data_IF_917825830745
#
_entry.id   IF_917825830745
#
_cell.length_a   1.000
_cell.length_b   1.000
_cell.length_c   1.000
_cell.angle_alpha   90.00
_cell.angle_beta   90.00
_cell.angle_gamma   90.00
#
_symmetry.space_group_name_H-M   'P 1'
#
loop_
_entity.id
_entity.type
_entity.pdbx_description
1 polymer ?
#
# COMPACT_ATOMS: atom_id res chain seq x y z
N UNK A 1 39.36 -20.32 0.45
CA UNK A 1 38.29 -19.90 -0.73
C UNK A 1 37.18 -19.21 0.33
N UNK A 2 37.60 -18.24 0.73
CA UNK A 2 36.08 -17.44 1.93
C UNK A 2 35.36 -16.49 0.95
N UNK A 3 34.13 -16.58 1.28
CA UNK A 3 33.18 -15.97 0.81
C UNK A 3 33.29 -14.82 1.52
N UNK A 4 33.29 -13.33 0.14
CA UNK A 4 33.64 -11.90 0.93
C UNK A 4 32.12 -11.51 1.54
N UNK A 5 31.95 -10.56 2.66
CA UNK A 5 30.78 -10.65 3.51
C UNK A 5 29.91 -9.62 3.39
N UNK A 6 28.85 -9.95 2.48
CA UNK A 6 27.91 -9.35 1.93
C UNK A 6 27.52 -7.83 2.71
N UNK A 7 27.85 -6.47 2.15
CA UNK A 7 27.56 -5.45 3.05
C UNK A 7 26.48 -4.92 3.42
N UNK A 8 26.51 -4.59 4.92
CA UNK A 8 24.85 -4.49 5.63
C UNK A 8 24.25 -3.68 5.22
N UNK A 9 24.90 -2.43 4.46
CA UNK A 9 24.68 -0.86 3.88
C UNK A 9 23.70 -1.06 2.44
N UNK A 10 24.34 -2.25 1.70
CA UNK A 10 23.63 -2.68 0.21
C UNK A 10 22.28 -3.80 0.95
N UNK A 11 21.48 -4.06 1.62
CA UNK A 11 20.86 -4.47 2.51
C UNK A 11 19.88 -3.68 2.62
N UNK A 12 20.50 -2.69 3.60
CA UNK A 12 20.02 -1.65 3.88
C UNK A 12 18.83 -0.51 3.11
N UNK A 13 19.97 -0.46 1.84
CA UNK A 13 19.54 0.49 0.55
C UNK A 13 18.25 -0.44 0.16
N UNK A 14 19.10 -1.97 -0.19
CA UNK A 14 17.30 -2.46 -0.54
C UNK A 14 16.43 -2.87 -0.11
N UNK A 15 16.37 -3.10 1.30
CA UNK A 15 15.56 -2.78 2.29
C UNK A 15 14.17 -1.44 2.52
N UNK A 16 15.16 -0.57 2.34
CA UNK A 16 15.02 1.10 1.90
C UNK A 16 14.03 1.36 0.33
N UNK A 17 14.47 0.07 -0.98
CA UNK A 17 14.09 0.91 -1.97
C UNK A 17 12.79 -0.17 -1.84
N UNK A 18 12.87 -1.61 -1.68
CA UNK A 18 11.75 -2.80 -1.87
C UNK A 18 10.58 -2.79 -0.61
N UNK A 19 10.95 -1.93 0.79
CA UNK A 19 9.60 -1.75 1.54
C UNK A 19 8.49 -1.17 0.83
N UNK A 20 7.80 -0.47 -0.28
CA UNK A 20 6.82 -0.27 -0.57
C UNK A 20 6.19 -1.41 -1.28
N UNK A 21 7.74 -2.33 -1.93
CA UNK A 21 6.75 -2.95 -3.04
C UNK A 21 5.65 -4.26 -2.80
N UNK A 22 5.86 -4.59 -1.35
CA UNK A 22 5.50 -5.88 -0.22
C UNK A 22 3.75 -5.67 -0.92
N UNK A 23 3.45 -4.41 -0.54
CA UNK A 23 1.85 -3.80 -0.32
C UNK A 23 1.14 -3.98 -1.95
N UNK A 24 1.99 -3.46 -2.73
CA UNK A 24 1.54 -3.43 -4.17
C UNK A 24 0.96 -4.23 -5.38
N UNK A 25 1.15 -5.40 -5.30
CA UNK A 25 0.92 -7.06 -5.42
C UNK A 25 -0.58 -7.09 -5.32
N UNK A 26 -0.83 -6.90 -4.04
CA UNK A 26 -1.76 -7.32 -2.84
C UNK A 26 -3.38 -6.25 -3.17
N UNK A 27 -2.58 -5.23 -3.37
CA UNK A 27 -3.34 -3.70 -3.46
C UNK A 27 -3.97 -3.84 -5.18
N UNK A 28 -3.20 -4.11 -5.79
CA UNK A 28 -3.13 -3.89 -7.39
C UNK A 28 -4.37 -5.19 -7.35
N UNK A 29 -4.38 -6.27 -6.83
CA UNK A 29 -4.75 -7.36 -7.17
C UNK A 29 -6.37 -7.24 -6.47
N UNK A 30 -6.31 -6.88 -5.60
CA UNK A 30 -7.82 -6.13 -4.87
C UNK A 30 -8.37 -5.10 -5.35
N UNK A 31 -7.77 -4.25 -6.04
CA UNK A 31 -8.32 -2.98 -7.05
C UNK A 31 -8.53 -3.68 -8.52
N UNK A 32 -8.09 -4.25 -8.93
CA UNK A 32 -8.68 -4.94 -10.29
C UNK A 32 -9.57 -5.67 -9.90
N UNK A 33 -9.99 -6.68 -8.66
CA UNK A 33 -10.99 -7.17 -8.25
C UNK A 33 -12.42 -6.29 -8.25
N UNK A 34 -12.02 -5.41 -7.32
CA UNK A 34 -13.44 -3.88 -7.17
C UNK A 34 -13.56 -3.52 -8.27
N UNK A 35 -13.01 -3.33 -9.12
CA UNK A 35 -13.45 -2.60 -10.96
C UNK A 35 -14.09 -4.03 -11.86
N UNK A 36 -13.46 -4.76 -11.85
CA UNK A 36 -14.24 -6.12 -12.56
C UNK A 36 -13.95 -7.20 -11.28
N UNK A 37 -14.79 -7.30 -11.13
CA UNK A 37 -15.83 -8.73 -10.23
C UNK A 37 -15.40 -10.03 -10.43
N UNK A 38 -15.58 -10.00 -11.85
CA UNK A 38 -15.66 -11.39 -12.67
C UNK A 38 -14.01 -12.21 -13.22
N UNK A 39 -13.10 -11.11 -12.76
CA UNK A 39 -11.65 -11.87 -13.26
C UNK A 39 -11.54 -13.20 -12.38
N UNK A 40 -11.19 -13.31 -11.31
CA UNK A 40 -11.25 -14.12 -10.25
C UNK A 40 -11.91 -15.43 -10.41
N UNK A 41 -13.58 -15.54 -10.45
CA UNK A 41 -13.97 -16.65 -10.96
C UNK A 41 -13.35 -17.29 -12.27
N UNK A 42 -13.00 -16.61 -13.66
CA UNK A 42 -13.41 -16.57 -14.54
C UNK A 42 -11.84 -17.20 -14.93
N UNK A 43 -10.62 -16.77 -14.27
CA UNK A 43 -9.52 -17.31 -14.02
C UNK A 43 -9.12 -18.90 -13.16
N UNK A 44 -9.62 -18.70 -12.00
CA UNK A 44 -9.44 -19.03 -10.83
C UNK A 44 -10.38 -20.11 -9.95
N UNK A 45 -11.69 -19.98 -11.03
CA UNK A 45 -12.68 -20.77 -10.36
C UNK A 45 -13.43 -19.82 -9.27
N UNK A 46 -14.98 -19.78 -9.42
CA UNK A 46 -15.97 -19.04 -8.22
C UNK A 46 -15.95 -19.55 -6.78
N UNK A 47 -14.92 -20.73 -6.40
CA UNK A 47 -15.24 -21.16 -5.28
C UNK A 47 -13.82 -20.63 -4.33
N UNK A 48 -12.63 -20.17 -5.08
CA UNK A 48 -12.20 -19.32 -4.56
C UNK A 48 -11.64 -17.46 -4.71
N UNK A 49 -12.67 -17.37 -5.25
CA UNK A 49 -12.62 -15.94 -5.31
C UNK A 49 -12.72 -15.34 -3.85
N UNK A 50 -13.92 -15.85 -3.00
CA UNK A 50 -13.87 -15.02 -1.32
C UNK A 50 -12.49 -15.34 -0.48
N UNK A 51 -12.11 -16.07 -0.40
CA UNK A 51 -10.86 -16.53 0.06
C UNK A 51 -9.57 -15.71 -0.55
N UNK A 52 -9.61 -15.33 -1.90
CA UNK A 52 -8.48 -14.67 -2.49
C UNK A 52 -8.63 -13.09 -2.15
N UNK A 53 -9.86 -12.80 -2.47
CA UNK A 53 -10.31 -10.99 -2.30
C UNK A 53 -9.91 -10.95 -0.85
N UNK A 54 -10.63 -11.52 0.35
CA UNK A 54 -10.12 -11.49 1.62
C UNK A 54 -8.47 -11.54 1.85
N UNK A 55 -7.81 -12.54 1.43
CA UNK A 55 -6.30 -12.15 0.79
C UNK A 55 -5.69 -11.18 0.89
N UNK A 56 -6.32 -10.74 -0.13
CA UNK A 56 -5.60 -9.59 -0.83
C UNK A 56 -6.31 -8.27 -0.31
N UNK A 57 -7.54 -8.09 0.20
CA UNK A 57 -7.42 -6.81 1.08
C UNK A 57 -6.85 -7.26 2.47
N UNK A 58 -6.68 -7.95 3.19
CA UNK A 58 -6.03 -8.45 4.44
C UNK A 58 -4.23 -7.91 3.63
N UNK A 59 -4.02 -8.67 2.89
CA UNK A 59 -2.58 -8.50 2.98
C UNK A 59 -2.23 -6.85 2.38
N UNK A 60 -3.04 -6.23 1.82
CA UNK A 60 -2.69 -5.00 1.69
C UNK A 60 -3.01 -4.17 2.88
N UNK A 61 -3.93 -4.11 3.74
CA UNK A 61 -4.01 -3.75 5.07
C UNK A 61 -2.61 -3.71 5.58
N UNK A 62 -1.98 -5.13 5.44
CA UNK A 62 -0.79 -5.44 6.62
C UNK A 62 -0.14 -5.04 6.13
N UNK A 63 0.65 -5.12 4.40
CA UNK A 63 1.60 -4.14 4.15
C UNK A 63 1.65 -2.27 4.06
N UNK A 64 0.26 -2.07 4.37
CA UNK A 64 0.10 -0.22 4.51
C UNK A 64 0.86 -0.60 6.04
N UNK A 65 -0.12 -0.79 7.21
CA UNK A 65 0.16 -0.93 8.29
C UNK A 65 2.04 -0.85 8.77
N UNK A 66 2.34 -2.07 8.27
CA UNK A 66 3.97 -1.68 8.31
C UNK A 66 4.67 -0.69 7.95
N UNK A 67 4.51 -0.10 6.57
CA UNK A 67 4.62 0.65 5.94
C UNK A 67 4.63 1.92 6.58
N UNK A 68 3.76 2.34 7.40
CA UNK A 68 3.28 3.34 8.32
C UNK A 68 4.00 3.28 9.92
N UNK A 69 4.22 2.13 10.04
CA UNK A 69 4.72 1.58 11.29
C UNK A 69 5.97 1.84 11.24
N UNK A 70 6.59 1.86 10.50
CA UNK A 70 8.01 1.98 9.87
C UNK A 70 8.65 3.51 9.34
N UNK A 71 7.49 4.47 9.29
CA UNK A 71 7.64 5.64 8.76
C UNK A 71 8.41 6.39 9.67
N UNK A 72 9.00 7.33 9.72
CA UNK A 72 9.63 8.69 10.60
C UNK A 72 9.22 8.86 12.02
N UNK A 73 8.18 10.12 11.41
CA UNK A 73 7.18 10.28 12.36
C UNK A 73 6.59 9.79 13.21
N UNK A 74 6.39 8.49 12.96
CA UNK A 74 5.30 7.40 14.05
C UNK A 74 6.50 7.13 14.72
N UNK A 75 7.87 6.97 14.68
CA UNK A 75 8.76 6.12 15.41
C UNK A 75 9.30 7.23 16.86
N UNK A 76 9.08 8.07 17.02
CA UNK A 76 8.74 9.06 18.62
C UNK A 76 7.60 8.21 19.46
N UNK A 77 6.77 7.91 18.91
CA UNK A 77 5.29 7.46 19.40
C UNK A 77 5.20 6.45 20.15
N UNK A 78 4.76 6.20 21.06
CA UNK A 78 4.71 4.81 22.40
C UNK A 78 4.50 3.55 21.30
N UNK A 79 4.68 2.48 21.21
CA UNK A 79 4.75 1.03 20.28
C UNK A 79 3.01 0.74 20.21
N UNK A 80 2.55 0.74 20.97
CA UNK A 80 0.99 0.92 21.19
C UNK A 80 0.12 1.77 20.62
N UNK A 81 0.36 2.65 20.57
CA UNK A 81 -0.35 4.37 19.52
C UNK A 81 0.33 4.31 18.35
N UNK A 82 1.71 4.17 17.87
CA UNK A 82 2.14 3.95 16.88
C UNK A 82 1.75 2.55 16.05
N UNK A 83 1.26 1.33 16.17
CA UNK A 83 -0.12 0.51 15.87
C UNK A 83 -1.21 0.76 15.66
N UNK A 84 -1.99 1.69 16.72
CA UNK A 84 -3.39 1.93 16.15
C UNK A 84 -3.21 3.03 15.26
N UNK A 85 -2.28 3.33 15.18
CA UNK A 85 -2.11 4.82 13.96
C UNK A 85 -1.88 4.67 12.84
N UNK A 86 -0.84 3.30 12.64
CA UNK A 86 -0.61 2.57 11.27
C UNK A 86 -1.80 2.24 11.24
N UNK A 87 -2.41 1.41 12.00
CA UNK A 87 -3.95 0.55 11.30
C UNK A 87 -5.13 1.40 10.69
N UNK A 88 -4.98 2.58 11.56
CA UNK A 88 -5.94 3.33 11.24
C UNK A 88 -5.50 4.18 10.15
N UNK A 89 -4.47 4.40 9.44
CA UNK A 89 -3.66 5.08 8.25
C UNK A 89 -4.78 3.99 7.19
N UNK A 90 -3.85 2.71 7.49
CA UNK A 90 -4.52 1.85 6.57
C UNK A 90 -4.81 1.55 6.19
N UNK A 91 -6.34 1.44 7.73
CA UNK A 91 -8.00 1.52 7.20
C UNK A 91 -8.72 2.44 6.02
N UNK A 92 -7.93 4.22 6.42
CA UNK A 92 -8.30 5.29 5.88
C UNK A 92 -7.82 5.22 4.28
N UNK A 93 -6.49 4.86 4.19
CA UNK A 93 -6.00 4.12 2.97
C UNK A 93 -6.81 2.90 1.58
N UNK A 94 -7.11 2.02 2.07
CA UNK A 94 -7.81 1.21 1.83
C UNK A 94 -9.60 1.66 1.39
N UNK A 95 -10.21 1.91 2.58
CA UNK A 95 -11.08 1.96 2.21
C UNK A 95 -11.89 3.45 1.39
N UNK A 96 -10.56 4.46 1.05
CA UNK A 96 -10.54 5.60 0.45
C UNK A 96 -10.65 5.20 -0.88
N UNK A 97 -9.56 4.79 -1.59
CA UNK A 97 -9.75 3.81 -2.60
C UNK A 97 -10.50 3.17 -2.96
N UNK A 98 -11.20 1.87 -2.40
CA UNK A 98 -12.27 1.52 -2.40
C UNK A 98 -13.40 2.46 -3.03
N UNK A 99 -14.11 3.63 -2.48
CA UNK A 99 -14.88 4.33 -2.83
C UNK A 99 -14.63 5.19 -3.80
N UNK A 100 -13.21 5.37 -4.14
CA UNK A 100 -12.99 6.31 -5.55
C UNK A 100 -13.05 5.05 -6.84
N UNK A 101 -12.68 3.92 -6.13
CA UNK A 101 -12.93 2.63 -7.67
C UNK A 101 -14.05 2.26 -7.52
N UNK A 102 -15.10 2.40 -7.02
CA UNK A 102 -16.28 2.14 -6.72
C UNK A 102 -17.76 3.35 -7.15
N UNK A 103 -16.58 4.96 -7.31
CA UNK A 103 -17.32 5.72 -8.42
C UNK A 103 -16.80 5.76 -9.91
N UNK A 104 -15.35 5.34 -9.76
CA UNK A 104 -14.76 4.92 -11.23
C UNK A 104 -16.22 4.00 -11.64
N UNK A 105 -16.34 2.79 -11.60
CA UNK A 105 -16.83 1.77 -11.70
C UNK A 105 -18.20 2.31 -12.12
N UNK A 106 -19.09 2.90 -11.05
CA UNK A 106 -20.43 3.23 -11.45
C UNK A 106 -20.25 4.25 -13.06
N UNK A 107 -19.33 5.38 -13.16
CA UNK A 107 -19.46 5.79 -14.42
C UNK A 107 -18.81 4.94 -15.12
N UNK A 108 -18.36 4.00 -15.93
CA UNK A 108 -18.13 3.53 -16.05
C UNK A 108 -18.50 2.05 -16.43
N UNK A 109 -20.51 1.74 -16.37
CA UNK A 109 -20.47 0.38 -15.86
C UNK A 109 -20.18 -0.96 -17.41
N UNK A 110 -20.06 -0.74 -18.61
CA UNK A 110 -20.12 -1.65 -19.88
C UNK A 110 -18.56 -1.70 -20.30
N UNK A 111 -17.89 -1.33 -19.86
CA UNK A 111 -16.50 -1.00 -20.66
C UNK A 111 -15.25 -1.42 -19.49
N UNK A 112 -15.60 -3.22 -19.64
CA UNK A 112 -14.39 -4.42 -18.46
C UNK A 112 -12.65 -3.76 -18.80
N UNK A 113 -12.19 -4.13 -20.35
CA UNK A 113 -11.30 -3.28 -20.35
C UNK A 113 -10.54 -1.78 -19.52
N UNK A 114 -11.44 -0.90 -19.89
CA UNK A 114 -11.59 0.10 -19.51
C UNK A 114 -11.05 0.55 -18.31
N UNK A 115 -12.11 0.08 -17.20
CA UNK A 115 -12.19 -0.39 -16.05
C UNK A 115 -11.12 -0.41 -15.63
N UNK A 116 -10.85 -2.04 -16.17
CA UNK A 116 -9.17 -2.54 -15.63
C UNK A 116 -8.44 -1.63 -15.73
N UNK A 117 -8.52 -1.55 -16.81
CA UNK A 117 -6.79 0.11 -17.06
C UNK A 117 -6.82 0.86 -15.89
N UNK A 118 -7.88 1.74 -15.92
CA UNK A 118 -8.18 2.66 -14.81
C UNK A 118 -8.18 2.45 -14.08
N UNK A 119 -8.37 1.04 -13.25
CA UNK A 119 -8.12 0.47 -12.20
C UNK A 119 -6.52 0.21 -11.51
N UNK A 120 -6.52 -0.16 -12.33
CA UNK A 120 -4.66 -0.36 -12.65
C UNK A 120 -3.42 0.54 -12.45
N UNK A 121 -4.03 1.61 -13.30
CA UNK A 121 -3.66 3.18 -13.43
C UNK A 121 -3.87 3.92 -12.25
N UNK A 122 -4.95 4.01 -11.42
CA UNK A 122 -5.51 4.84 -10.43
C UNK A 122 -5.14 4.38 -8.94
N UNK A 123 -4.73 3.15 -9.26
CA UNK A 123 -4.16 2.08 -8.14
C UNK A 123 -2.66 2.53 -8.02
N UNK A 124 -1.75 2.12 -9.12
CA UNK A 124 -0.38 3.14 -9.01
C UNK A 124 -0.29 4.58 -8.40
N UNK A 125 -1.45 5.20 -9.02
CA UNK A 125 -1.17 7.19 -8.87
C UNK A 125 -1.92 7.24 -6.75
N UNK A 126 -2.59 6.46 -7.09
CA UNK A 126 -2.86 6.16 -5.17
C UNK A 126 -1.63 6.21 -4.39
N UNK A 127 -1.50 5.22 -4.74
CA UNK A 127 0.25 4.79 -3.78
C UNK A 127 1.36 5.32 -4.19
N UNK A 128 1.27 5.98 -5.06
CA UNK A 128 2.49 6.81 -5.88
C UNK A 128 2.14 8.17 -4.69
N UNK A 129 1.09 8.90 -4.79
CA UNK A 129 0.56 9.97 -4.20
C UNK A 129 1.00 9.47 -2.42
N UNK A 130 0.69 8.41 -2.30
CA UNK A 130 0.75 8.14 -0.86
C UNK A 130 2.08 8.27 -0.43
N UNK A 131 2.84 7.43 -1.12
CA UNK A 131 4.00 7.06 -0.61
C UNK A 131 4.82 8.38 -0.62
N UNK A 132 4.43 9.67 -1.16
CA UNK A 132 5.30 10.72 -1.56
C UNK A 132 4.53 11.65 -0.63
N UNK A 133 3.17 11.79 -0.08
CA UNK A 133 2.76 12.04 1.05
C UNK A 133 3.32 11.64 2.45
N UNK A 134 3.50 10.63 2.56
CA UNK A 134 4.21 10.08 3.85
C UNK A 134 5.90 10.39 3.94
N UNK A 135 6.09 10.39 2.55
CA UNK A 135 7.90 10.84 2.58
C UNK A 135 7.80 12.48 2.89
N UNK A 136 7.13 13.09 2.57
CA UNK A 136 6.88 14.63 2.74
C UNK A 136 6.66 14.87 4.58
N UNK A 137 5.85 13.80 4.87
CA UNK A 137 5.50 14.38 6.04
C UNK A 137 7.05 13.83 7.20
N UNK A 138 7.66 13.37 6.53
CA UNK A 138 8.74 12.21 7.43
C UNK A 138 10.12 13.60 7.12
N UNK A 139 9.95 14.09 5.83
CA UNK A 139 10.99 15.31 5.35
C UNK A 139 10.39 16.36 6.66
N UNK A 140 9.20 16.74 6.93
CA UNK A 140 8.94 17.59 7.45
C UNK A 140 9.17 17.84 8.97
N UNK A 141 8.56 16.44 9.68
CA UNK A 141 9.20 16.02 11.06
C UNK A 141 10.66 16.08 11.02
N UNK A 142 11.60 15.38 9.91
CA UNK A 142 12.74 15.79 10.53
C UNK A 142 13.36 17.37 10.44
N UNK A 143 13.02 18.20 9.83
CA UNK A 143 13.33 19.54 9.37
C UNK A 143 12.96 20.33 11.27
N UNK A 144 11.60 19.92 11.92
CA UNK A 144 11.25 20.63 12.88
C UNK A 144 12.03 20.14 14.15
N UNK A 145 12.33 18.33 13.73
CA UNK A 145 13.37 18.35 15.08
C UNK A 145 14.36 18.88 15.34
N UNK A 146 15.08 19.19 13.48
CA UNK A 146 16.77 19.77 14.01
C UNK A 146 16.03 21.27 14.33
N UNK A 147 15.15 22.01 14.11
CA UNK A 147 15.07 23.56 14.61
C UNK A 147 14.95 23.35 16.49
N UNK A 148 14.33 22.25 16.87
CA UNK A 148 14.24 22.17 18.32
C UNK A 148 15.41 21.99 19.11
N UNK A 149 16.33 21.14 18.46
CA UNK A 149 17.74 20.96 19.51
C UNK A 149 18.63 22.08 18.92
N UNK A 150 18.76 23.31 18.74
CA UNK A 150 19.48 24.60 18.46
C UNK A 150 18.50 25.48 19.44
#
# INVERSE_FOLDING_TARGET
MSEPPLPSARRQLLFDKYRPFLTTPFFFGFSAHVLTPKIFPRLLGSQVELPLTNALWCGSHVGITIYLYTSKHLRSIHTFERLLYSIYGSAMFNFGTVLIMTIVRSIFPDKEVLRLGLGLSLSGIILLVGQKYIHYIDEVFDAVRFRSVK
#
